data_IF_069824483342
#
_entry.id   IF_069824483342
#
_cell.length_a   1.000
_cell.length_b   1.000
_cell.length_c   1.000
_cell.angle_alpha   90.00
_cell.angle_beta   90.00
_cell.angle_gamma   90.00
#
_symmetry.space_group_name_H-M   'P 1'
#
loop_
_entity.id
_entity.type
_entity.pdbx_description
1 polymer ?
#
# COMPACT_ATOMS: atom_id res chain seq x y z
N UNK A 1 -0.31 -0.93 12.30
CA UNK A 1 -0.42 -2.17 11.05
C UNK A 1 0.32 -1.51 9.98
N UNK A 2 1.73 -2.16 9.69
CA UNK A 2 2.17 -2.04 8.36
C UNK A 2 1.40 -2.07 7.07
N UNK A 3 1.19 -1.51 6.38
CA UNK A 3 0.80 -1.36 4.83
C UNK A 3 1.35 -2.00 4.03
N UNK A 4 0.79 -3.52 3.51
CA UNK A 4 0.82 -4.74 2.28
C UNK A 4 0.74 -3.93 0.85
N UNK A 5 0.04 -2.67 0.92
CA UNK A 5 0.18 -2.24 -1.05
C UNK A 5 1.19 -2.05 -1.38
N UNK A 6 2.20 -1.76 -0.62
CA UNK A 6 3.58 -1.24 -1.31
C UNK A 6 4.50 -2.76 -1.72
N UNK A 7 4.71 -2.39 -3.12
CA UNK A 7 5.33 -3.34 -3.83
C UNK A 7 6.65 -3.88 -3.22
N UNK A 8 7.09 -2.61 -2.36
CA UNK A 8 8.86 -3.35 -2.15
C UNK A 8 9.03 -2.37 -0.81
N UNK A 9 9.74 -2.92 0.08
CA UNK A 9 9.96 -1.83 1.50
C UNK A 9 10.27 -0.81 1.32
N UNK A 10 11.31 -0.64 -0.09
CA UNK A 10 12.06 0.18 -0.68
C UNK A 10 11.60 1.47 -0.37
N UNK A 11 10.11 0.85 -1.56
CA UNK A 11 9.12 2.11 -2.23
C UNK A 11 8.57 2.66 -1.17
N UNK A 12 8.29 1.82 0.36
CA UNK A 12 7.68 2.32 1.23
C UNK A 12 8.37 3.67 1.90
N UNK A 13 7.55 5.06 2.51
CA UNK A 13 8.17 6.53 2.79
C UNK A 13 8.14 6.20 3.64
N UNK A 14 9.80 7.05 4.67
CA UNK A 14 10.81 6.80 5.46
C UNK A 14 9.61 7.64 6.71
N UNK A 15 8.70 8.01 6.30
CA UNK A 15 7.56 8.51 7.49
C UNK A 15 7.03 7.48 8.02
N UNK A 16 6.27 6.33 7.10
CA UNK A 16 5.83 5.11 7.95
C UNK A 16 6.46 4.30 8.75
N UNK A 17 7.80 4.12 7.66
CA UNK A 17 8.90 3.33 8.63
C UNK A 17 9.53 3.72 9.79
N UNK A 18 9.58 5.25 10.04
CA UNK A 18 10.04 5.76 11.33
C UNK A 18 8.77 5.85 12.34
N UNK A 19 7.90 6.09 11.91
CA UNK A 19 6.30 5.60 13.04
C UNK A 19 6.19 4.56 13.47
N UNK A 20 6.41 3.64 12.64
CA UNK A 20 6.62 1.70 13.30
C UNK A 20 8.03 1.90 13.67
N UNK A 21 8.99 2.76 13.83
CA UNK A 21 10.37 2.61 14.48
C UNK A 21 9.78 2.69 15.70
N UNK A 22 9.05 3.99 15.88
CA UNK A 22 8.66 4.68 16.92
C UNK A 22 7.85 3.91 18.19
N UNK A 23 6.78 3.43 17.75
CA UNK A 23 6.03 2.63 18.33
C UNK A 23 6.38 1.63 18.97
N UNK A 24 7.82 0.82 18.18
CA UNK A 24 8.39 -0.36 18.66
C UNK A 24 9.02 0.47 19.92
N UNK A 25 9.67 0.86 19.53
CA UNK A 25 10.51 2.22 21.21
C UNK A 25 10.15 2.06 21.99
N UNK A 26 8.50 2.59 21.85
CA UNK A 26 7.50 3.40 22.93
C UNK A 26 7.19 2.06 24.00
N UNK A 27 7.22 0.98 23.04
CA UNK A 27 6.23 -0.43 23.81
C UNK A 27 7.90 -1.46 24.31
N UNK A 28 8.98 -0.80 24.25
CA UNK A 28 10.11 -2.11 23.73
C UNK A 28 11.36 -1.34 24.46
N UNK A 29 11.92 -1.43 25.60
CA UNK A 29 13.59 -0.83 25.90
C UNK A 29 14.72 -1.78 25.00
N UNK A 30 15.13 -1.31 23.55
CA UNK A 30 15.91 -1.65 23.59
C UNK A 30 16.80 -1.31 22.82
N UNK A 31 18.00 -1.82 23.01
CA UNK A 31 19.80 -1.10 23.29
C UNK A 31 20.61 -1.98 21.70
N UNK A 32 19.32 -0.99 20.84
CA UNK A 32 20.00 -1.78 19.91
C UNK A 32 19.98 -0.45 18.42
N UNK A 33 20.56 -0.96 17.63
CA UNK A 33 20.78 0.66 16.51
C UNK A 33 19.31 0.41 15.71
N UNK A 34 18.93 1.57 15.43
CA UNK A 34 17.97 1.77 14.70
C UNK A 34 18.01 1.35 13.37
N UNK A 35 19.23 1.15 12.64
CA UNK A 35 19.09 0.20 11.37
C UNK A 35 19.01 -1.20 11.76
N UNK A 36 19.57 -1.81 12.89
CA UNK A 36 19.07 -3.04 12.89
C UNK A 36 17.65 -3.11 13.10
N UNK A 37 16.96 -2.56 13.65
CA UNK A 37 15.33 -2.53 14.05
C UNK A 37 14.87 -2.17 12.68
N UNK A 38 15.09 -1.67 11.87
CA UNK A 38 14.84 -1.59 10.51
C UNK A 38 14.58 -2.30 9.72
N UNK A 39 15.66 -2.72 9.78
CA UNK A 39 16.36 -4.33 8.68
C UNK A 39 15.50 -5.31 8.98
N UNK A 40 14.98 -5.24 10.65
CA UNK A 40 14.75 -6.74 11.06
C UNK A 40 13.11 -6.42 10.31
N UNK A 41 12.76 -5.18 10.72
CA UNK A 41 11.22 -4.77 10.55
C UNK A 41 10.95 -5.48 8.90
N UNK A 42 11.49 -4.70 8.23
CA UNK A 42 11.32 -4.52 6.81
C UNK A 42 11.35 -6.20 6.51
N UNK A 43 12.27 -7.35 7.16
CA UNK A 43 12.16 -8.76 6.92
C UNK A 43 10.94 -9.37 7.47
N UNK A 44 10.55 -8.83 8.58
CA UNK A 44 9.04 -9.31 8.94
C UNK A 44 7.85 -8.77 8.28
N UNK A 45 7.77 -7.83 7.71
CA UNK A 45 6.94 -7.01 6.61
C UNK A 45 6.67 -8.25 5.68
N UNK A 46 8.14 -8.49 4.90
CA UNK A 46 8.08 -8.48 3.85
C UNK A 46 7.57 -10.88 4.01
N UNK A 47 7.87 -10.87 4.89
CA UNK A 47 7.83 -12.61 5.24
C UNK A 47 6.37 -12.48 5.85
N UNK A 48 5.71 -11.77 6.41
CA UNK A 48 4.19 -11.59 6.81
C UNK A 48 3.47 -11.00 5.25
N UNK A 49 3.66 -10.39 4.47
CA UNK A 49 3.22 -10.12 3.06
C UNK A 49 3.43 -11.33 1.88
N UNK A 50 4.27 -12.29 2.54
CA UNK A 50 4.26 -13.36 1.41
C UNK A 50 3.53 -14.14 2.23
N UNK A 51 3.56 -14.68 3.55
CA UNK A 51 2.30 -15.59 4.30
C UNK A 51 1.08 -15.04 4.01
N UNK A 52 0.34 -14.03 4.06
CA UNK A 52 -0.66 -13.18 3.67
C UNK A 52 -1.24 -14.15 1.57
N UNK A 53 -0.16 -13.50 0.99
CA UNK A 53 0.10 -14.09 -0.33
C UNK A 53 -0.03 -15.57 -0.53
N UNK A 54 0.49 -16.47 0.36
CA UNK A 54 0.47 -18.15 0.11
C UNK A 54 -1.11 -18.84 0.61
N UNK A 55 -1.73 -17.71 1.85
CA UNK A 55 -2.76 -18.39 1.96
C UNK A 55 -4.34 -17.79 1.50
N UNK A 56 -4.35 -16.10 1.20
CA UNK A 56 -5.24 -15.64 0.52
C UNK A 56 -5.15 -15.19 -0.72
N UNK A 57 -4.16 -15.43 -1.76
CA UNK A 57 -3.92 -15.28 -2.81
C UNK A 57 -3.96 -16.46 -3.63
N UNK A 58 -5.07 -17.19 -3.94
CA UNK A 58 -5.07 -18.63 -4.80
C UNK A 58 -5.99 -17.67 -6.03
N UNK A 59 -4.97 -18.17 -7.32
CA UNK A 59 -5.22 -17.62 -8.60
C UNK A 59 -6.98 -17.82 -9.22
N UNK A 60 -7.89 -19.11 -8.29
CA UNK A 60 -8.89 -19.20 -9.07
C UNK A 60 -10.15 -19.21 -8.55
N UNK A 61 -9.76 -18.37 -7.46
CA UNK A 61 -11.12 -17.50 -6.80
C UNK A 61 -11.62 -16.55 -6.66
N UNK A 62 -12.77 -16.07 -7.07
CA UNK A 62 -13.62 -15.43 -7.19
C UNK A 62 -13.70 -13.95 -6.64
N UNK A 63 -13.39 -12.61 -6.98
CA UNK A 63 -13.43 -11.86 -6.09
C UNK A 63 -14.39 -12.12 -4.62
N UNK A 64 -15.54 -12.10 -4.88
CA UNK A 64 -16.58 -11.56 -3.65
C UNK A 64 -15.94 -13.40 -2.92
N UNK A 65 -15.44 -14.20 -3.34
CA UNK A 65 -14.75 -15.01 -2.46
C UNK A 65 -13.96 -14.36 -1.65
N UNK A 66 -12.87 -13.83 -2.01
CA UNK A 66 -12.23 -13.14 -1.77
C UNK A 66 -12.39 -12.33 -0.89
N UNK A 67 -13.23 -11.31 -0.82
CA UNK A 67 -13.92 -10.48 0.52
C UNK A 67 -14.20 -11.09 1.44
N UNK A 68 -14.82 -12.47 1.38
CA UNK A 68 -15.13 -13.29 2.94
C UNK A 68 -13.92 -13.71 3.32
N UNK A 69 -13.12 -14.15 2.74
CA UNK A 69 -11.74 -14.63 3.36
C UNK A 69 -11.26 -13.50 3.85
N UNK A 70 -11.57 -12.31 4.93
CA UNK A 70 -10.79 -11.40 4.93
C UNK A 70 -9.08 -12.20 5.99
N UNK A 71 -8.04 -11.85 6.11
CA UNK A 71 -7.25 -11.85 6.68
C UNK A 71 -7.56 -11.70 8.72
N UNK A 72 -7.94 -13.07 9.40
CA UNK A 72 -8.23 -12.17 11.00
C UNK A 72 -7.07 -10.98 11.45
N UNK A 73 -6.04 -10.40 11.10
CA UNK A 73 -5.10 -9.97 11.58
C UNK A 73 -5.47 -8.66 10.67
N UNK A 74 -6.09 -8.23 9.84
CA UNK A 74 -6.39 -7.30 8.99
C UNK A 74 -7.56 -7.03 9.04
N UNK A 75 -7.65 -5.80 8.84
CA UNK A 75 -9.26 -4.46 9.15
C UNK A 75 -9.78 -4.91 8.17
N UNK A 76 -10.99 -5.14 7.73
CA UNK A 76 -11.73 -5.67 6.41
C UNK A 76 -11.83 -4.92 5.32
N UNK A 77 -12.23 -3.32 5.66
CA UNK A 77 -11.87 -2.22 4.65
C UNK A 77 -10.65 -1.74 3.97
N UNK A 78 -9.51 -2.19 4.81
CA UNK A 78 -7.82 -2.25 4.21
C UNK A 78 -7.88 -3.33 2.76
N UNK A 79 -8.70 -4.74 3.47
CA UNK A 79 -8.33 -5.99 2.64
C UNK A 79 -9.75 -5.59 1.38
N UNK A 80 -10.63 -4.95 1.27
CA UNK A 80 -11.46 -4.67 0.46
C UNK A 80 -10.75 -3.34 -0.57
N UNK A 81 -10.52 -2.57 0.19
CA UNK A 81 -9.58 -1.74 -0.97
C UNK A 81 -8.31 -2.04 -1.96
N UNK A 82 -7.48 -3.08 -0.78
CA UNK A 82 -6.68 -3.70 -1.82
C UNK A 82 -6.76 -4.61 -2.71
N UNK A 83 -7.94 -5.41 -2.49
CA UNK A 83 -8.53 -6.20 -3.43
C UNK A 83 -9.19 -5.56 -5.27
N UNK A 84 -10.22 -4.53 -4.51
CA UNK A 84 -10.38 -3.79 -5.33
C UNK A 84 -9.83 -3.02 -6.33
N UNK A 85 -8.21 -2.20 -5.39
CA UNK A 85 -7.41 -1.78 -6.85
C UNK A 85 -6.30 -2.78 -7.53
N UNK A 86 -6.32 -4.19 -6.93
CA UNK A 86 -5.29 -5.24 -8.42
C UNK A 86 -6.58 -4.87 -9.10
N UNK A 87 -7.70 -5.55 -8.92
CA UNK A 87 -8.41 -6.08 -9.80
C UNK A 87 -8.85 -4.57 -11.11
N UNK A 88 -9.14 -3.50 -10.68
CA UNK A 88 -9.34 -2.12 -11.62
C UNK A 88 -7.53 -2.00 -12.21
N UNK A 89 -6.50 -2.28 -11.76
CA UNK A 89 -4.93 -2.42 -12.79
C UNK A 89 -5.04 -3.67 -13.30
N UNK A 90 -5.13 -4.47 -13.13
CA UNK A 90 -5.61 -5.80 -14.14
C UNK A 90 -6.36 -5.38 -15.65
N UNK A 91 -7.63 -4.77 -14.86
CA UNK A 91 -8.45 -4.10 -16.07
C UNK A 91 -7.04 -3.26 -17.35
N UNK A 92 -7.13 -2.14 -16.56
CA UNK A 92 -6.29 -1.07 -16.77
C UNK A 92 -4.69 -1.28 -17.73
N UNK A 93 -4.22 -2.52 -17.31
CA UNK A 93 -2.88 -2.88 -17.73
C UNK A 93 -3.38 -4.24 -18.64
N UNK A 94 -4.26 -4.63 -19.13
CA UNK A 94 -4.95 -5.24 -20.02
C UNK A 94 -5.97 -4.04 -21.50
N UNK A 95 -5.77 -3.03 -20.71
CA UNK A 95 -6.27 -2.01 -21.84
C UNK A 95 -5.39 -1.07 -22.03
N UNK A 96 -4.70 -1.25 -21.22
CA UNK A 96 -2.93 -0.78 -21.86
C UNK A 96 -2.51 -1.49 -23.11
N UNK A 97 -2.26 -2.59 -22.99
CA UNK A 97 -1.76 -3.64 -23.43
C UNK A 97 -2.46 -3.67 -24.96
N UNK A 98 -3.24 -3.14 -25.43
CA UNK A 98 -4.32 -2.98 -26.54
C UNK A 98 -4.40 -1.35 -27.29
N UNK A 99 -4.10 -0.31 -26.04
CA UNK A 99 -3.66 1.24 -26.62
C UNK A 99 -2.91 1.66 -25.78
N UNK A 100 -1.66 1.86 -26.98
CA UNK A 100 0.24 2.29 -26.40
C UNK A 100 0.20 3.41 -25.95
N UNK A 101 -0.89 4.09 -25.62
CA UNK A 101 -0.96 5.95 -26.01
C UNK A 101 -1.19 6.40 -23.99
N UNK A 102 -1.39 5.22 -23.07
CA UNK A 102 -1.45 5.91 -21.43
C UNK A 102 -0.38 5.56 -20.99
N UNK A 103 -0.14 7.02 -20.02
CA UNK A 103 1.13 7.45 -19.15
C UNK A 103 0.56 6.30 -18.08
N UNK A 104 2.06 5.71 -17.66
CA UNK A 104 1.57 4.65 -16.16
C UNK A 104 1.25 5.65 -15.37
N UNK A 105 2.01 6.69 -14.80
CA UNK A 105 1.57 7.37 -13.57
C UNK A 105 0.15 7.73 -13.51
N UNK A 106 -0.79 8.11 -14.65
CA UNK A 106 -1.97 8.60 -14.89
C UNK A 106 -2.79 7.50 -14.55
N UNK A 107 -2.78 6.33 -15.06
CA UNK A 107 -3.34 5.21 -14.70
C UNK A 107 -3.68 4.95 -13.29
N UNK A 108 -2.45 4.74 -12.55
CA UNK A 108 -2.39 4.44 -10.96
C UNK A 108 -3.55 5.67 -10.09
N UNK A 109 -3.29 6.85 -10.61
CA UNK A 109 -3.96 7.77 -10.14
C UNK A 109 -5.69 7.99 -10.38
N UNK A 110 -5.76 7.64 -11.46
CA UNK A 110 -6.98 7.36 -12.22
C UNK A 110 -7.58 6.02 -12.02
N UNK A 111 -7.13 4.69 -11.42
CA UNK A 111 -7.52 3.72 -10.63
C UNK A 111 -7.79 3.94 -9.01
N UNK A 112 -6.75 4.85 -8.49
CA UNK A 112 -7.25 5.24 -7.24
C UNK A 112 -8.26 5.95 -6.96
N UNK A 113 -8.87 6.87 -7.90
CA UNK A 113 -9.91 7.46 -7.61
C UNK A 113 -11.27 6.77 -8.20
N UNK A 114 -11.48 6.35 -8.67
CA UNK A 114 -12.26 5.61 -9.13
C UNK A 114 -12.99 4.22 -7.57
N UNK A 115 -11.73 3.77 -7.42
CA UNK A 115 -11.95 2.99 -6.29
C UNK A 115 -12.60 3.54 -5.06
N UNK A 116 -11.58 4.70 -4.69
CA UNK A 116 -11.94 5.35 -3.53
C UNK A 116 -12.01 6.86 -3.25
N UNK A 117 -12.35 7.02 -4.72
CA UNK A 117 -13.11 8.55 -4.80
C UNK A 117 -12.25 9.64 -4.98
N UNK A 118 -12.42 10.76 -5.08
CA UNK A 118 -11.15 12.08 -5.40
C UNK A 118 -10.85 12.03 -4.28
N UNK A 119 -9.15 12.35 -3.92
CA UNK A 119 -8.62 13.14 -2.77
C UNK A 119 -9.44 14.61 -2.60
N UNK A 120 -10.07 14.36 -1.22
CA UNK A 120 -10.07 15.79 -0.52
C UNK A 120 -9.29 16.28 0.50
N UNK A 121 -8.94 17.97 1.07
CA UNK A 121 -8.27 18.35 1.54
C UNK A 121 -8.78 17.67 3.11
N UNK A 122 -7.86 17.64 3.65
CA UNK A 122 -8.00 16.77 5.25
C UNK A 122 -8.13 15.70 5.12
N UNK A 123 -8.01 14.97 4.74
CA UNK A 123 -8.90 13.07 4.42
C UNK A 123 -7.62 12.65 3.79
N UNK A 124 -6.64 11.99 4.56
CA UNK A 124 -6.15 11.19 3.60
C UNK A 124 -6.39 9.64 3.68
N UNK A 125 -6.91 8.95 2.45
CA UNK A 125 -7.30 7.99 2.95
C UNK A 125 -6.11 6.45 1.98
N UNK A 126 -5.63 7.41 1.67
CA UNK A 126 -4.01 6.07 1.53
C UNK A 126 -3.30 7.44 0.86
N UNK A 127 -1.96 7.03 1.29
CA UNK A 127 -0.54 7.57 0.18
C UNK A 127 -0.44 7.01 -0.90
N UNK A 128 -0.87 6.86 -2.45
CA UNK A 128 -0.09 6.20 -3.29
C UNK A 128 1.32 5.68 -3.23
N UNK A 129 1.56 5.45 -4.39
CA UNK A 129 2.91 5.64 -4.78
C UNK A 129 3.17 6.48 -6.06
N UNK A 130 3.70 7.52 -5.79
CA UNK A 130 3.80 8.80 -6.65
C UNK A 130 3.15 10.06 -6.09
N UNK A 131 2.44 9.89 -5.48
CA UNK A 131 2.08 11.25 -4.32
C UNK A 131 3.43 12.02 -3.61
N UNK A 132 4.07 13.05 -4.52
CA UNK A 132 5.28 14.17 -3.80
C UNK A 132 4.67 14.69 -2.84
N UNK A 133 4.92 15.12 -1.99
CA UNK A 133 5.37 16.43 -1.00
C UNK A 133 4.45 17.69 -1.45
N UNK A 134 4.91 17.91 -2.67
CA UNK A 134 4.67 18.68 -3.06
C UNK A 134 3.63 18.86 -3.93
N UNK A 135 3.16 17.62 -4.80
CA UNK A 135 1.61 18.09 -5.02
C UNK A 135 0.76 17.93 -3.98
N UNK A 136 0.81 17.38 -2.50
CA UNK A 136 0.22 17.66 -1.64
C UNK A 136 0.30 18.82 -0.62
N UNK A 137 1.68 19.34 -0.83
CA UNK A 137 1.06 21.17 0.64
C UNK A 137 1.38 21.79 -1.26
N UNK A 138 1.45 21.75 -2.20
CA UNK A 138 2.08 22.83 -2.97
C UNK A 138 3.85 23.33 -2.82
N UNK A 139 3.68 24.37 -4.26
CA UNK A 139 5.27 24.65 -3.93
C UNK A 139 5.21 25.85 -2.87
N UNK A 140 5.37 25.72 -1.62
CA UNK A 140 5.86 26.68 -0.49
C UNK A 140 7.14 27.38 -1.83
N UNK A 141 6.81 28.69 -2.16
CA UNK A 141 7.60 29.49 -2.76
C UNK A 141 8.01 30.31 -1.34
N UNK A 142 9.05 30.38 -1.35
CA UNK A 142 9.75 30.81 0.02
C UNK A 142 10.05 32.31 -0.54
#
# INVERSE_FOLDING_TARGET
MLPINYESWHHMSDSKKNQALDNIKERFALEVSNDYIKKTLGKKWRDHKNTLKNQYFKKDINLEEKLQNVPPEMLRYQWEDTEKLKEKKAEYEAIASTDSFVNHEDIDNRIITEVLGPERYGRVRFQGSGVTSTQYFGFSSQ
#
